data_IF_581817957279
#
_entry.id   IF_581817957279
#
_cell.length_a   1.000
_cell.length_b   1.000
_cell.length_c   1.000
_cell.angle_alpha   90.00
_cell.angle_beta   90.00
_cell.angle_gamma   90.00
#
_symmetry.space_group_name_H-M   'P 1'
#
loop_
_entity.id
_entity.type
_entity.pdbx_description
1 polymer ?
#
# COMPACT_ATOMS: atom_id res chain seq x y z
N UNK A 1 -1.15 15.39 -13.34
CA UNK A 1 -0.31 14.13 -13.06
C UNK A 1 -0.45 14.22 -11.28
N UNK A 2 -0.87 12.47 -10.85
CA UNK A 2 -0.99 12.05 -9.52
C UNK A 2 0.66 11.94 -8.58
N UNK A 3 0.73 12.60 -7.97
CA UNK A 3 1.84 11.91 -6.91
C UNK A 3 1.28 10.87 -5.64
N UNK A 4 1.43 9.50 -5.52
CA UNK A 4 1.28 8.70 -4.48
C UNK A 4 2.66 8.74 -3.70
N UNK A 5 2.55 8.43 -2.08
CA UNK A 5 3.34 7.81 -1.11
C UNK A 5 2.90 7.00 -1.08
N UNK A 6 3.69 5.33 -1.65
CA UNK A 6 3.33 4.02 -0.74
C UNK A 6 3.96 3.34 0.14
N UNK A 7 3.46 3.68 1.30
CA UNK A 7 3.90 3.07 2.42
C UNK A 7 3.90 1.47 2.47
N UNK A 8 4.50 0.74 3.43
CA UNK A 8 4.29 -0.81 4.01
C UNK A 8 4.59 -0.83 5.31
N UNK A 9 4.20 -1.88 5.62
CA UNK A 9 4.54 -2.51 6.80
C UNK A 9 5.48 -1.57 7.80
N UNK A 10 4.72 -0.92 8.45
CA UNK A 10 4.90 0.04 9.64
C UNK A 10 5.52 -0.36 10.93
N UNK A 11 5.01 -1.69 10.91
CA UNK A 11 5.66 -2.59 12.25
C UNK A 11 5.57 -2.05 13.90
N UNK A 12 4.35 -0.92 13.86
CA UNK A 12 4.26 -0.34 15.42
C UNK A 12 4.33 -1.30 16.04
N UNK A 13 5.69 -0.92 17.94
CA UNK A 13 5.83 -2.40 18.48
C UNK A 13 6.86 -2.82 17.59
N UNK A 14 7.79 -2.38 17.21
CA UNK A 14 9.19 -2.94 16.10
C UNK A 14 9.87 -2.25 15.49
N UNK A 15 9.15 -0.81 15.37
CA UNK A 15 9.81 0.59 14.66
C UNK A 15 11.36 0.97 14.87
N UNK A 16 11.85 1.36 13.95
CA UNK A 16 13.14 1.58 13.92
C UNK A 16 13.16 3.36 14.29
N UNK A 17 13.07 3.45 15.53
CA UNK A 17 12.82 5.41 15.80
C UNK A 17 13.67 6.57 14.67
N UNK A 18 14.97 6.11 14.84
CA UNK A 18 15.62 6.96 13.81
C UNK A 18 14.89 7.35 12.41
N UNK A 19 14.33 6.20 12.05
CA UNK A 19 13.56 6.43 10.51
C UNK A 19 12.24 7.50 10.25
N UNK A 20 11.85 7.50 11.75
CA UNK A 20 10.53 8.18 11.50
C UNK A 20 10.58 9.65 11.31
N UNK A 21 11.35 10.63 11.58
CA UNK A 21 11.48 11.84 11.37
C UNK A 21 12.10 12.15 10.04
N UNK A 22 13.21 11.32 9.31
CA UNK A 22 13.44 11.56 8.07
C UNK A 22 12.41 10.63 6.93
N UNK A 23 11.46 9.93 7.54
CA UNK A 23 10.46 9.96 6.79
C UNK A 23 9.37 10.73 6.43
N UNK A 24 9.45 11.43 7.54
CA UNK A 24 8.21 12.75 7.26
C UNK A 24 9.06 13.75 6.40
N UNK A 25 10.29 14.14 6.47
CA UNK A 25 11.01 15.15 6.13
C UNK A 25 10.92 14.58 4.82
N UNK A 26 11.24 13.15 4.03
CA UNK A 26 11.03 12.69 2.60
C UNK A 26 9.61 13.05 1.87
N UNK A 27 8.62 12.56 3.12
CA UNK A 27 7.30 12.49 2.28
C UNK A 27 6.88 14.41 2.17
N UNK A 28 7.31 15.11 3.28
CA UNK A 28 7.18 16.30 2.99
C UNK A 28 7.72 17.17 1.80
N UNK A 29 9.20 16.53 1.46
CA UNK A 29 9.88 17.55 -0.09
C UNK A 29 9.47 16.65 -1.00
N UNK A 30 8.22 15.61 -1.24
CA UNK A 30 7.81 14.89 -1.70
C UNK A 30 5.99 15.95 -2.23
N UNK A 31 5.57 15.75 -1.44
CA UNK A 31 4.68 16.65 -1.19
C UNK A 31 3.22 15.60 -2.31
N UNK A 32 3.08 14.43 -1.55
CA UNK A 32 2.36 13.71 -2.16
C UNK A 32 0.96 14.19 -2.13
N UNK A 33 -0.22 13.93 -3.30
CA UNK A 33 -1.31 13.98 -3.32
C UNK A 33 -2.41 12.86 -2.46
N UNK A 34 -1.65 11.91 -2.51
CA UNK A 34 -2.46 10.64 -1.45
C UNK A 34 -0.97 10.01 -0.60
N UNK A 35 -1.32 9.71 0.72
CA UNK A 35 -0.49 9.00 1.17
C UNK A 35 -0.91 6.95 1.59
N UNK A 36 -0.34 6.05 0.78
CA UNK A 36 -1.36 5.44 0.62
C UNK A 36 -0.61 4.18 1.50
N UNK A 37 -0.75 3.80 2.85
CA UNK A 37 -0.16 2.20 3.34
C UNK A 37 -1.24 1.11 3.26
N UNK A 38 0.05 0.31 2.66
CA UNK A 38 -0.54 -1.05 2.17
C UNK A 38 -0.64 -2.20 3.20
N UNK A 39 -0.63 -1.85 4.89
CA UNK A 39 -0.99 -2.76 5.73
C UNK A 39 -0.13 -2.51 6.64
N UNK A 40 -0.06 -3.87 7.56
CA UNK A 40 0.94 -4.06 8.93
C UNK A 40 1.45 -3.05 9.52
N UNK A 41 -0.01 -2.45 9.86
CA UNK A 41 0.16 -1.12 11.26
C UNK A 41 1.23 -1.25 12.31
N UNK A 42 0.95 -2.53 12.66
CA UNK A 42 1.25 -3.03 13.92
C UNK A 42 2.04 -4.15 14.02
N UNK A 43 2.70 -4.98 15.16
CA UNK A 43 3.36 -5.67 14.78
C UNK A 43 2.91 -6.66 15.55
N UNK A 44 1.77 -6.71 16.56
CA UNK A 44 1.14 -7.64 17.18
C UNK A 44 -0.08 -7.18 17.64
N UNK A 45 -0.67 -6.60 16.89
CA UNK A 45 -2.47 -6.42 16.85
C UNK A 45 -2.75 -5.70 18.17
N UNK A 46 -1.61 -4.97 19.19
CA UNK A 46 -1.84 -4.75 20.44
C UNK A 46 -2.81 -3.15 20.24
N UNK A 47 -3.81 -2.75 21.30
CA UNK A 47 -4.48 -1.43 21.24
C UNK A 47 -3.33 -0.36 21.29
N UNK A 48 -1.94 -0.18 22.25
CA UNK A 48 -1.08 0.32 22.62
C UNK A 48 -0.79 0.96 20.77
N UNK A 49 -0.08 -0.14 20.08
CA UNK A 49 0.83 -0.11 18.71
C UNK A 49 -0.22 0.72 17.38
N UNK A 50 -1.65 0.10 18.00
CA UNK A 50 -2.14 1.30 16.84
C UNK A 50 -2.47 2.37 17.23
N UNK A 51 -2.65 2.88 18.39
CA UNK A 51 -2.70 4.69 18.99
C UNK A 51 -1.21 5.04 18.55
N UNK A 52 0.03 4.32 18.51
CA UNK A 52 1.59 5.04 18.32
C UNK A 52 1.20 4.84 16.49
N UNK A 53 0.51 3.85 15.75
CA UNK A 53 0.84 4.27 14.52
C UNK A 53 -0.33 5.44 14.25
N UNK A 54 -1.68 5.91 14.79
CA UNK A 54 -2.80 6.61 14.36
C UNK A 54 -1.60 8.05 14.70
N UNK A 55 -0.97 8.08 15.40
CA UNK A 55 -0.11 9.32 15.91
C UNK A 55 0.92 9.51 14.75
N UNK A 56 1.56 8.19 14.52
CA UNK A 56 2.52 9.03 13.29
C UNK A 56 1.97 9.37 12.03
N UNK A 57 0.63 8.49 11.60
CA UNK A 57 -0.36 8.59 10.35
C UNK A 57 -0.85 10.00 11.03
N UNK A 58 -1.45 10.45 11.52
CA UNK A 58 -1.97 11.97 11.90
C UNK A 58 -0.75 13.00 11.95
N UNK A 59 0.23 12.84 12.31
CA UNK A 59 1.42 13.15 11.55
C UNK A 59 1.60 14.00 10.77
N UNK A 60 1.11 13.19 9.51
CA UNK A 60 1.28 13.21 8.07
C UNK A 60 0.11 14.53 7.64
N UNK A 61 0.80 15.81 6.76
CA UNK A 61 -0.34 16.69 6.84
C UNK A 61 -0.93 16.73 5.04
N UNK A 62 -1.00 14.92 4.88
CA UNK A 62 -1.48 14.63 3.34
C UNK A 62 -2.60 13.63 3.49
N UNK A 63 -3.86 13.33 2.68
CA UNK A 63 -4.68 12.53 3.13
C UNK A 63 -4.10 11.23 2.62
N UNK A 64 -4.97 10.06 3.31
CA UNK A 64 -4.59 9.01 3.58
C UNK A 64 -5.12 8.32 3.14
N UNK A 65 -4.75 6.94 2.49
CA UNK A 65 -5.36 5.38 2.48
C UNK A 65 -5.06 4.68 3.42
N UNK A 66 -5.40 3.60 4.02
CA UNK A 66 -4.75 2.70 5.00
C UNK A 66 -5.78 1.56 4.52
N UNK A 67 -4.97 0.62 4.28
CA UNK A 67 -5.81 -1.03 4.50
C UNK A 67 -4.46 -2.23 5.35
N UNK A 68 -5.87 -2.56 6.04
CA UNK A 68 -5.03 -3.46 7.40
C UNK A 68 -4.26 -4.49 6.77
N UNK A 69 -3.26 -4.76 7.33
CA UNK A 69 -2.22 -6.32 6.85
C UNK A 69 -2.92 -7.69 8.20
N UNK A 70 -1.49 -8.93 7.89
CA UNK A 70 -1.95 -10.02 8.38
C UNK A 70 -1.57 -9.45 10.54
N UNK A 71 -0.33 -9.06 10.70
CA UNK A 71 0.14 -8.17 11.66
C UNK A 71 -1.12 -7.22 12.43
N UNK A 72 -2.06 -6.89 11.95
CA UNK A 72 -3.23 -6.24 12.39
C UNK A 72 -4.11 -6.56 12.84
N UNK A 73 -4.31 -8.49 12.92
CA UNK A 73 -4.73 -9.16 13.25
C UNK A 73 -4.35 -10.10 14.35
N UNK A 74 -4.85 -9.95 15.58
CA UNK A 74 -4.30 -10.94 17.03
C UNK A 74 -3.59 -11.90 16.61
N UNK A 75 -2.33 -12.36 16.89
CA UNK A 75 -1.52 -13.45 16.95
C UNK A 75 -2.19 -15.05 17.65
N UNK A 76 -1.80 -14.22 19.11
CA UNK A 76 -1.59 -14.83 20.35
C UNK A 76 -3.13 -15.34 20.97
N UNK A 77 -4.17 -14.16 21.00
CA UNK A 77 -5.71 -14.43 21.59
C UNK A 77 -6.35 -14.74 20.71
N UNK A 78 -6.34 -15.93 20.84
CA UNK A 78 -6.97 -16.84 19.65
C UNK A 78 -8.60 -16.55 19.57
N UNK A 79 -9.07 -16.16 20.81
CA UNK A 79 -11.18 -15.77 20.60
C UNK A 79 -10.77 -14.36 20.22
N UNK A 80 -9.77 -13.56 20.37
CA UNK A 80 -10.49 -12.01 19.78
C UNK A 80 -9.95 -12.33 18.09
N UNK A 81 -8.75 -13.26 17.75
CA UNK A 81 -8.80 -13.58 16.55
C UNK A 81 -9.65 -14.00 15.79
N UNK A 82 -10.57 -15.16 16.46
CA UNK A 82 -11.97 -15.99 15.69
C UNK A 82 -13.29 -14.23 15.61
N UNK A 83 -13.43 -13.74 16.51
CA UNK A 83 -14.54 -13.19 17.33
C UNK A 83 -14.12 -12.02 16.57
N UNK A 84 -13.14 -11.34 16.88
CA UNK A 84 -13.28 -9.40 16.21
C UNK A 84 -12.14 -9.19 15.77
N UNK A 85 -11.19 -10.05 14.63
CA UNK A 85 -10.14 -9.93 14.34
C UNK A 85 -9.95 -8.73 13.86
N UNK A 86 -9.99 -7.38 13.38
CA UNK A 86 -10.06 -6.50 13.12
C UNK A 86 -10.59 -5.00 14.37
N UNK A 87 -11.01 -5.57 15.88
CA UNK A 87 -11.71 -4.84 16.35
C UNK A 87 -11.13 -3.67 16.99
N UNK A 88 -9.52 -3.76 17.42
CA UNK A 88 -8.83 -2.66 17.55
C UNK A 88 -8.54 -2.07 16.72
N UNK A 89 -8.29 -2.44 15.21
CA UNK A 89 -7.93 -1.45 13.91
C UNK A 89 -9.25 -0.57 13.74
N UNK A 90 -10.49 -1.04 13.45
CA UNK A 90 -11.40 -0.47 13.19
C UNK A 90 -11.96 0.75 14.53
N UNK A 91 -11.87 0.97 15.63
CA UNK A 91 -12.12 1.62 16.58
C UNK A 91 -10.92 2.47 16.91
N UNK A 92 -9.35 2.28 16.65
CA UNK A 92 -8.22 3.50 16.48
C UNK A 92 -7.73 3.73 15.49
N UNK A 93 -7.97 3.00 14.18
CA UNK A 93 -7.46 3.76 12.84
C UNK A 93 -8.39 4.28 11.74
N UNK A 94 -9.33 2.96 11.44
CA UNK A 94 -10.51 3.43 10.48
C UNK A 94 -11.72 2.41 10.82
N UNK A 95 -12.76 2.26 10.67
CA UNK A 95 -13.87 2.03 10.94
C UNK A 95 -13.88 1.39 9.09
N UNK A 96 -14.07 2.18 7.99
CA UNK A 96 -13.55 1.20 6.51
C UNK A 96 -12.04 0.24 6.58
N UNK A 97 -12.46 -0.81 6.04
CA UNK A 97 -11.57 -1.80 5.58
C UNK A 97 -11.27 -1.30 4.43
N UNK A 98 -11.83 -1.43 3.20
CA UNK A 98 -12.31 -1.26 1.88
C UNK A 98 -11.93 0.67 1.60
N UNK A 99 -11.41 1.33 2.34
CA UNK A 99 -11.28 2.71 1.78
C UNK A 99 -11.00 2.91 0.25
N UNK A 100 -11.96 4.36 -0.11
CA UNK A 100 -11.88 4.60 -1.63
C UNK A 100 -11.23 6.13 -1.90
N UNK A 101 -10.16 6.21 -2.48
CA UNK A 101 -10.19 7.59 -2.76
C UNK A 101 -10.54 8.23 -3.98
N UNK A 102 -11.37 9.12 -4.27
CA UNK A 102 -11.43 9.46 -6.13
C UNK A 102 -11.67 10.79 -6.17
N UNK A 103 -10.75 11.31 -6.94
CA UNK A 103 -10.67 12.76 -7.45
C UNK A 103 -11.00 12.52 -8.77
N UNK A 104 -10.33 13.94 -9.79
CA UNK A 104 -10.45 14.09 -10.65
C UNK A 104 -9.64 13.27 -11.63
N UNK A 105 -8.88 13.30 -11.11
CA UNK A 105 -7.58 12.49 -12.25
C UNK A 105 -7.22 10.89 -11.72
N UNK A 106 -8.00 10.56 -10.60
CA UNK A 106 -7.51 8.96 -10.24
C UNK A 106 -8.39 8.26 -9.26
N UNK A 107 -8.44 7.24 -9.12
CA UNK A 107 -9.35 6.61 -8.24
C UNK A 107 -8.25 5.08 -7.45
N UNK A 108 -8.38 5.51 -6.00
CA UNK A 108 -7.64 4.17 -5.66
C UNK A 108 -8.56 3.79 -4.10
N UNK A 109 -8.66 2.61 -4.68
CA UNK A 109 -9.50 1.22 -3.91
C UNK A 109 -8.56 0.40 -3.56
N UNK A 110 -8.92 0.66 -1.69
CA UNK A 110 -8.65 0.11 -0.76
C UNK A 110 -8.81 -1.80 -0.74
N UNK A 111 -8.48 -2.79 -0.56
CA UNK A 111 -9.15 -4.13 -0.73
C UNK A 111 -8.89 -4.92 0.70
N UNK A 112 -9.03 -4.82 1.65
CA UNK A 112 -9.02 -5.89 2.62
C UNK A 112 -8.18 -7.61 2.35
N UNK A 113 -7.07 -7.84 2.66
CA UNK A 113 -7.16 -8.85 2.22
C UNK A 113 -6.82 -9.61 3.43
N UNK A 114 -6.58 -9.23 4.35
CA UNK A 114 -6.55 -9.78 6.05
C UNK A 114 -7.36 -10.64 6.32
N UNK A 115 -7.11 -12.29 6.74
CA UNK A 115 -7.90 -12.98 7.02
C UNK A 115 -7.22 -13.73 8.13
N UNK A 116 -8.21 -13.97 9.12
CA UNK A 116 -7.84 -14.66 10.96
C UNK A 116 -7.35 -16.21 10.45
N UNK A 117 -7.69 -17.06 9.38
CA UNK A 117 -7.88 -18.50 8.67
C UNK A 117 -6.17 -18.43 7.99
N UNK A 118 -5.62 -17.57 7.35
CA UNK A 118 -4.80 -17.43 6.75
C UNK A 118 -3.42 -15.91 7.00
N UNK A 119 -2.51 -17.17 7.46
CA UNK A 119 -1.20 -16.51 7.88
C UNK A 119 0.02 -15.93 6.55
N UNK A 120 -0.17 -16.14 5.95
CA UNK A 120 0.90 -16.05 4.53
C UNK A 120 -0.04 -15.64 3.29
N UNK A 121 -0.88 -15.92 3.05
CA UNK A 121 -1.51 -15.79 1.82
C UNK A 121 -3.12 -14.60 2.14
N UNK A 122 -3.48 -13.86 1.50
CA UNK A 122 -4.14 -12.60 1.11
C UNK A 122 -5.50 -13.53 0.68
N UNK A 123 -7.02 -13.00 0.82
CA UNK A 123 -8.10 -13.56 0.42
C UNK A 123 -9.03 -12.69 0.34
N UNK A 124 -9.88 -12.15 -1.55
CA UNK A 124 -10.45 -11.43 -1.39
C UNK A 124 -11.89 -12.53 -1.89
N UNK A 125 -13.13 -11.63 -1.59
CA UNK A 125 -14.41 -12.10 -1.74
C UNK A 125 -15.06 -11.13 -2.91
N UNK A 126 -16.08 -11.86 -3.26
CA UNK A 126 -16.67 -11.79 -4.15
C UNK A 126 -17.12 -10.15 -3.69
N UNK A 127 -17.52 -9.57 -3.07
CA UNK A 127 -18.37 -8.40 -2.83
C UNK A 127 -17.09 -7.51 -2.89
N UNK A 128 -16.00 -7.66 -2.70
CA UNK A 128 -14.71 -6.73 -2.80
C UNK A 128 -14.41 -6.46 -4.01
N UNK A 129 -14.70 -7.36 -4.61
CA UNK A 129 -14.10 -7.47 -6.63
C UNK A 129 -15.61 -6.64 -7.14
N UNK A 130 -16.46 -6.55 -6.82
CA UNK A 130 -18.01 -5.83 -6.98
C UNK A 130 -17.17 -4.34 -6.46
N UNK A 131 -17.43 -4.01 -5.07
CA UNK A 131 -16.60 -2.57 -4.83
C UNK A 131 -15.92 -2.09 -5.80
N UNK A 132 -15.16 -3.00 -6.29
CA UNK A 132 -13.81 -2.94 -7.19
C UNK A 132 -14.30 -2.18 -8.41
N UNK A 133 -14.96 -3.18 -9.06
CA UNK A 133 -15.82 -2.72 -10.11
C UNK A 133 -16.28 -1.48 -10.90
N UNK A 134 -17.75 -1.20 -9.17
CA UNK A 134 -18.11 -0.24 -9.44
C UNK A 134 -17.48 1.04 -9.27
N UNK A 135 -16.32 1.22 -8.22
CA UNK A 135 -15.62 2.32 -8.08
C UNK A 135 -14.84 2.69 -9.44
N UNK A 136 -14.58 1.98 -10.51
CA UNK A 136 -13.71 1.72 -12.14
C UNK A 136 -14.87 1.66 -13.32
N UNK A 137 -15.89 1.64 -12.86
CA UNK A 137 -16.61 1.88 -13.63
C UNK A 137 -17.08 3.29 -14.59
N UNK A 138 -16.85 4.52 -13.68
CA UNK A 138 -17.06 5.77 -13.63
C UNK A 138 -15.69 6.12 -14.16
N UNK A 139 -14.53 5.68 -14.07
CA UNK A 139 -12.95 6.10 -14.42
C UNK A 139 -12.41 5.89 -15.26
N UNK A 140 -13.15 5.61 -16.46
CA UNK A 140 -12.34 5.44 -17.88
C UNK A 140 -11.00 6.52 -18.37
N UNK A 141 -11.05 7.68 -17.96
CA UNK A 141 -9.84 9.11 -18.03
C UNK A 141 -9.07 9.07 -16.80
N UNK A 142 -9.47 8.18 -15.54
CA UNK A 142 -8.51 8.19 -14.30
C UNK A 142 -7.37 7.36 -14.00
N UNK A 143 -6.82 7.41 -13.82
CA UNK A 143 -5.71 6.72 -13.13
C UNK A 143 -6.22 5.75 -11.63
N UNK A 144 -6.36 3.92 -12.04
CA UNK A 144 -7.38 2.91 -11.69
C UNK A 144 -6.01 2.71 -10.61
N UNK A 145 -6.37 2.18 -9.04
CA UNK A 145 -5.28 1.86 -8.72
C UNK A 145 -5.98 1.15 -7.52
N UNK A 146 -5.88 -0.04 -7.20
CA UNK A 146 -5.72 -0.97 -6.55
C UNK A 146 -4.75 -1.15 -4.98
N UNK A 147 -5.16 -1.06 -4.08
CA UNK A 147 -4.16 -1.01 -2.80
C UNK A 147 -4.60 -2.44 -1.97
N UNK A 148 -3.48 -3.53 -1.76
CA UNK A 148 -3.72 -4.50 -1.01
C UNK A 148 -2.45 -4.77 0.36
N UNK A 149 -2.60 -5.40 1.03
CA UNK A 149 -1.39 -5.90 2.02
C UNK A 149 -0.78 -6.62 0.84
N UNK A 150 -1.39 -7.81 1.01
CA UNK A 150 -1.27 -9.39 0.36
C UNK A 150 -0.18 -8.77 -1.31
N UNK A 151 0.78 -9.66 -1.69
CA UNK A 151 0.85 -9.25 -3.25
C UNK A 151 -0.22 -10.14 -4.12
N UNK A 152 -0.56 -10.15 -5.00
CA UNK A 152 -1.61 -10.02 -6.42
C UNK A 152 -1.66 -11.74 -6.34
N UNK A 153 -3.49 -12.06 -5.90
CA UNK A 153 -3.52 -13.38 -6.62
C UNK A 153 -4.30 -12.77 -7.81
N UNK A 154 -3.94 -13.53 -8.87
CA UNK A 154 -4.59 -13.08 -10.56
C UNK A 154 -5.65 -12.91 -10.32
N UNK A 155 -6.51 -12.51 -9.41
CA UNK A 155 -7.91 -12.56 -9.57
C UNK A 155 -8.43 -10.95 -9.48
N UNK A 156 -7.39 -10.24 -9.14
CA UNK A 156 -7.53 -8.26 -8.93
C UNK A 156 -7.13 -8.10 -10.41
N UNK A 157 -6.31 -8.52 -11.41
CA UNK A 157 -5.80 -8.31 -12.49
C UNK A 157 -6.86 -8.08 -13.30
N UNK A 158 -8.06 -8.94 -13.16
CA UNK A 158 -9.47 -8.63 -14.31
C UNK A 158 -10.20 -7.56 -14.04
N UNK A 159 -9.99 -6.52 -12.98
CA UNK A 159 -10.90 -5.54 -12.58
C UNK A 159 -10.18 -4.36 -13.21
N UNK A 160 -9.20 -4.30 -14.26
CA UNK A 160 -8.84 -3.39 -15.19
C UNK A 160 -8.17 -1.80 -14.30
N UNK A 161 -7.02 -2.35 -13.43
CA UNK A 161 -6.16 -1.52 -12.53
C UNK A 161 -5.17 -1.09 -13.12
N UNK A 162 -4.69 0.12 -13.32
CA UNK A 162 -3.32 0.40 -13.94
C UNK A 162 -2.00 0.29 -13.09
N UNK A 163 -2.40 0.16 -11.63
CA UNK A 163 -0.97 0.41 -10.50
C UNK A 163 -2.15 -0.86 -9.33
N UNK A 164 -0.74 -1.63 -9.01
CA UNK A 164 -1.86 -2.35 -7.74
C UNK A 164 -0.75 -2.61 -7.01
N UNK A 165 -1.07 -2.03 -5.34
CA UNK A 165 -0.13 -1.41 -4.72
C UNK A 165 -0.09 -2.69 -3.29
N UNK A 166 0.95 -3.26 -3.31
CA UNK A 166 1.13 -4.45 -2.23
C UNK A 166 2.50 -3.60 -1.23
N UNK A 167 2.24 -4.63 -0.24
CA UNK A 167 3.65 -4.87 0.89
C UNK A 167 3.88 -6.39 1.60
N UNK A 168 4.04 -6.56 2.39
CA UNK A 168 3.71 -8.02 2.93
C UNK A 168 5.56 -8.27 2.99
N UNK A 169 5.89 -8.93 1.72
CA UNK A 169 7.22 -9.63 1.58
C UNK A 169 8.95 -8.43 2.13
N UNK A 170 8.57 -7.54 2.49
CA UNK A 170 9.31 -6.77 2.92
C UNK A 170 10.41 -6.26 1.94
N UNK A 171 10.16 -6.56 0.66
CA UNK A 171 10.93 -6.13 -0.16
C UNK A 171 10.63 -5.44 -1.26
N UNK A 172 10.91 -4.22 -1.54
CA UNK A 172 10.66 -3.52 -2.84
C UNK A 172 10.50 -4.20 -4.33
N UNK A 173 9.57 -3.88 -5.06
CA UNK A 173 9.28 -4.60 -6.28
C UNK A 173 8.69 -3.93 -7.56
N UNK A 174 8.87 -4.27 -8.72
CA UNK A 174 7.76 -3.35 -9.75
C UNK A 174 7.61 -4.71 -10.86
N UNK A 175 6.74 -5.43 -10.85
CA UNK A 175 6.32 -6.16 -11.49
C UNK A 175 5.43 -5.93 -12.75
N UNK A 176 5.53 -7.36 -13.62
CA UNK A 176 4.09 -7.10 -14.97
C UNK A 176 3.06 -7.64 -14.78
N UNK A 177 1.78 -7.82 -14.21
CA UNK A 177 0.48 -8.37 -14.05
C UNK A 177 -0.36 -8.83 -15.60
N UNK A 178 -0.12 -9.66 -16.21
CA UNK A 178 -0.67 -10.00 -17.41
C UNK A 178 -1.82 -10.10 -17.64
N UNK A 179 -3.32 -9.55 -17.77
CA UNK A 179 -4.52 -9.90 -17.55
C UNK A 179 -5.12 -10.21 -18.83
N UNK A 180 -6.06 -11.00 -19.14
CA UNK A 180 -6.93 -10.93 -20.56
C UNK A 180 -7.37 -9.59 -20.82
N UNK A 181 -7.42 -8.94 -20.28
CA UNK A 181 -8.18 -7.29 -20.70
C UNK A 181 -6.94 -6.46 -20.64
N UNK A 182 -5.57 -6.55 -20.55
CA UNK A 182 -4.16 -5.89 -20.51
C UNK A 182 -3.54 -5.87 -19.56
N UNK A 183 -2.40 -4.84 -19.10
CA UNK A 183 -1.71 -5.11 -18.12
C UNK A 183 -1.90 -4.34 -17.22
N UNK A 184 -0.90 -4.55 -15.76
CA UNK A 184 -1.20 -3.83 -14.20
C UNK A 184 0.25 -3.86 -14.04
N UNK A 185 0.65 -2.79 -13.01
CA UNK A 185 2.10 -2.57 -12.77
C UNK A 185 1.53 -3.10 -11.46
N UNK A 186 2.22 -4.03 -11.17
CA UNK A 186 2.36 -4.73 -9.32
C UNK A 186 3.34 -3.84 -9.03
N UNK A 187 3.52 -3.10 -7.98
CA UNK A 187 4.28 -2.48 -6.99
C UNK A 187 4.41 -2.63 -5.38
N UNK A 188 5.72 -3.49 -5.38
CA UNK A 188 5.16 -4.05 -4.01
C UNK A 188 6.26 -2.67 -3.13
N UNK A 189 5.74 -2.18 -2.17
CA UNK A 189 6.65 -1.64 -0.86
C UNK A 189 7.54 -2.67 0.10
N UNK A 190 8.44 -2.01 0.31
CA UNK A 190 9.76 -2.89 1.21
C UNK A 190 8.78 -1.90 2.78
N UNK A 191 9.58 -2.53 3.81
CA UNK A 191 9.01 -1.95 5.25
C UNK A 191 9.55 -0.37 5.22
N UNK A 192 8.58 0.56 5.70
CA UNK A 192 8.92 1.70 5.87
C UNK A 192 9.77 1.83 7.33
N UNK A 193 9.25 1.67 8.17
CA UNK A 193 9.77 1.98 9.72
C UNK A 193 10.33 0.61 10.14
N UNK A 194 9.85 -0.59 10.46
CA UNK A 194 10.10 -1.83 11.12
C UNK A 194 11.42 -1.81 11.50
N UNK A 195 12.31 -2.53 12.43
CA UNK A 195 13.44 -2.63 12.51
C UNK A 195 13.60 -4.01 12.04
N UNK A 196 12.73 -4.85 11.42
CA UNK A 196 12.75 -6.24 11.06
C UNK A 196 13.21 -6.25 10.01
N UNK A 197 13.91 -5.81 9.30
CA UNK A 197 14.92 -5.87 7.96
C UNK A 197 15.64 -6.74 7.68
N UNK A 198 15.16 -7.53 6.66
CA UNK A 198 15.56 -9.00 6.41
C UNK A 198 16.93 -8.84 5.34
N UNK A 199 16.80 -8.15 5.13
CA UNK A 199 18.57 -8.17 4.51
C UNK A 199 18.49 -6.61 3.79
N UNK A 200 17.00 -5.86 3.46
CA UNK A 200 17.07 -4.77 2.73
C UNK A 200 16.89 -3.56 3.67
N UNK A 201 17.56 -1.88 3.66
CA UNK A 201 16.64 -1.24 4.02
C UNK A 201 15.72 -0.68 4.51
N UNK A 202 14.94 -0.13 5.45
CA UNK A 202 13.81 0.57 5.07
C UNK A 202 13.31 1.27 3.99
N UNK A 203 12.46 1.56 3.28
CA UNK A 203 11.94 1.47 2.02
C UNK A 203 10.40 2.05 2.03
N UNK A 204 10.40 3.67 0.71
CA UNK A 204 9.11 3.34 0.25
C UNK A 204 9.24 3.72 -1.03
N UNK A 205 8.02 3.47 -1.78
CA UNK A 205 8.06 4.17 -2.84
C UNK A 205 7.23 5.47 -3.16
N UNK A 206 7.67 6.49 -3.97
CA UNK A 206 7.08 7.69 -4.68
C UNK A 206 6.79 7.12 -6.18
N UNK A 207 5.04 7.78 -6.04
CA UNK A 207 4.61 7.36 -7.81
C UNK A 207 3.94 8.26 -8.44
N UNK A 208 4.95 8.72 -9.30
CA UNK A 208 4.42 9.70 -10.26
C UNK A 208 3.08 9.68 -11.83
N UNK A 209 2.39 9.57 -11.28
CA UNK A 209 1.40 8.59 -12.76
C UNK A 209 0.30 9.42 -12.96
N UNK A 210 0.17 8.93 -14.31
CA UNK A 210 -1.27 9.39 -15.37
C UNK A 210 -1.66 7.99 -15.64
N UNK A 211 -2.93 8.25 -16.33
CA UNK A 211 -3.37 7.07 -17.43
C UNK A 211 -2.30 6.54 -18.03
N UNK A 212 -1.33 7.20 -18.84
CA UNK A 212 -0.47 7.05 -20.10
C UNK A 212 0.81 6.82 -19.39
N UNK A 213 1.51 7.72 -18.13
CA UNK A 213 2.81 7.36 -17.59
C UNK A 213 3.08 7.06 -16.51
N UNK A 214 3.66 5.89 -15.76
CA UNK A 214 4.07 5.86 -14.61
C UNK A 214 5.44 5.81 -13.86
N UNK A 215 5.79 6.80 -13.52
CA UNK A 215 7.41 7.08 -13.05
C UNK A 215 7.09 6.35 -11.55
N UNK A 216 7.97 5.71 -10.91
CA UNK A 216 7.84 4.73 -9.45
C UNK A 216 9.96 5.15 -9.30
N UNK A 217 9.82 5.78 -8.20
CA UNK A 217 10.91 5.68 -7.58
C UNK A 217 10.77 5.14 -5.64
N UNK A 218 12.05 4.45 -5.69
CA UNK A 218 11.93 3.52 -4.79
C UNK A 218 13.34 4.16 -3.46
N UNK A 219 12.83 5.03 -2.81
CA UNK A 219 13.37 5.19 -1.74
C UNK A 219 13.80 4.45 -0.59
N UNK A 220 14.80 4.62 -0.35
CA UNK A 220 15.60 3.79 0.99
C UNK A 220 16.51 4.55 2.27
N UNK A 221 16.33 4.34 3.17
CA UNK A 221 16.93 4.86 4.17
C UNK A 221 18.67 4.87 4.40
N UNK A 222 19.01 5.39 4.15
CA UNK A 222 20.23 5.21 4.77
C UNK A 222 21.29 6.41 4.98
N UNK A 223 22.14 6.69 5.80
CA UNK A 223 22.94 7.67 6.40
C UNK A 223 22.01 8.71 7.05
N UNK A 224 21.02 8.66 7.65
CA UNK A 224 20.33 9.46 8.37
C UNK A 224 19.06 9.74 7.45
N UNK A 225 18.62 9.43 6.10
CA UNK A 225 17.60 9.97 5.05
C UNK A 225 17.14 9.24 4.20
N UNK A 226 16.37 9.61 3.82
CA UNK A 226 15.94 8.72 2.43
C UNK A 226 16.42 9.32 1.41
N UNK A 227 16.61 8.18 0.31
CA UNK A 227 17.70 8.60 -0.88
C UNK A 227 16.99 7.68 -1.94
N UNK A 228 16.56 8.43 -3.04
CA UNK A 228 16.65 7.34 -4.18
C UNK A 228 17.42 6.62 -4.53
N UNK A 229 17.05 5.20 -4.76
CA UNK A 229 18.01 4.27 -5.28
C UNK A 229 17.74 3.54 -6.53
N UNK A 230 15.80 3.96 -6.80
CA UNK A 230 15.96 3.06 -7.97
C UNK A 230 15.07 4.19 -8.62
N UNK A 231 14.70 3.74 -9.71
CA UNK A 231 13.72 4.65 -10.68
C UNK A 231 13.39 3.66 -11.91
N UNK A 232 11.44 3.55 -11.87
CA UNK A 232 11.09 2.63 -13.08
C UNK A 232 10.50 3.76 -13.50
N UNK A 233 10.59 3.60 -15.00
CA UNK A 233 9.36 4.37 -15.96
C UNK A 233 8.61 3.95 -16.82
N UNK A 234 7.50 3.72 -17.13
CA UNK A 234 6.71 3.04 -18.29
C UNK A 234 5.94 3.85 -18.47
N UNK A 235 5.80 3.55 -19.81
CA UNK A 235 4.33 4.05 -20.74
C UNK A 235 3.57 3.24 -21.28
N UNK A 236 2.41 3.78 -21.48
CA UNK A 236 1.16 3.16 -22.06
C UNK A 236 1.19 3.08 -23.60
N UNK A 237 1.07 1.37 -23.94
CA UNK A 237 0.77 1.13 -25.59
C UNK A 237 0.01 0.39 -25.67
N UNK A 238 -1.66 1.09 -25.77
CA UNK A 238 -2.82 0.28 -26.08
C UNK A 238 -2.85 -0.05 -24.60
N UNK A 239 -2.92 -1.62 -24.45
CA UNK A 239 -3.43 -2.31 -22.94
C UNK A 239 -2.20 -2.52 -22.46
N UNK A 240 -0.83 -2.39 -22.75
CA UNK A 240 0.09 -2.83 -21.80
C UNK A 240 0.94 -1.59 -21.65
N UNK A 241 2.22 -1.58 -20.93
CA UNK A 241 3.01 -1.40 -20.20
C UNK A 241 4.11 -1.14 -20.64
N UNK A 242 4.96 -0.17 -21.03
CA UNK A 242 6.19 -0.35 -21.75
C UNK A 242 7.68 0.46 -20.97
N UNK A 243 8.51 -0.36 -20.66
CA UNK A 243 10.14 0.39 -19.62
C UNK A 243 10.05 1.67 -20.87
N UNK A 244 10.37 2.99 -20.38
CA UNK A 244 10.27 3.97 -21.10
C UNK A 244 11.78 3.86 -21.12
N UNK A 245 12.37 3.62 -22.65
CA UNK A 245 13.80 4.04 -22.47
C UNK A 245 14.46 5.03 -21.83
N UNK A 246 15.49 5.37 -21.06
CA UNK A 246 16.09 6.86 -20.24
C UNK A 246 16.72 7.33 -20.80
#
# INVERSE_FOLDING_TARGET
MRTLAHLSDLHFGRVHPPVLEPLRQALAAIRPDLVVVSGDLTQRARAAQFREAREFLDSLPFPRLVVPGNHDIPLYNVVKRFTAPLRDYKRIVSHELCPTFDDAEMVVVGVNTARSLVFKGGRIGRKQMDKVRAAFAGAQRKLKVIVTHHPFDGKLAHCGADLLLSGHLHEASVDHAATGEGETLAVQAGTATSSRTRETANSFNAIRATPGHVEIETHQWSDGAFQRVEIHRFDRAGLQWRRAQG
#
